data_IF_623291014384
#
_entry.id   IF_623291014384
#
_cell.length_a   1.000
_cell.length_b   1.000
_cell.length_c   1.000
_cell.angle_alpha   90.00
_cell.angle_beta   90.00
_cell.angle_gamma   90.00
#
_symmetry.space_group_name_H-M   'P 1'
#
loop_
_entity.id
_entity.type
_entity.pdbx_description
1 polymer ?
#
# COMPACT_ATOMS: atom_id res chain seq x y z
N UNK A 1 2.29 -18.81 -20.18
CA UNK A 1 1.10 -17.77 -20.83
C UNK A 1 1.94 -17.02 -22.10
N UNK A 2 1.06 -16.64 -22.67
CA UNK A 2 1.48 -16.27 -24.18
C UNK A 2 0.21 -15.01 -23.99
N UNK A 3 1.11 -13.59 -23.93
CA UNK A 3 0.52 -12.33 -24.12
C UNK A 3 -0.08 -12.04 -25.32
N UNK A 4 -1.77 -12.05 -25.52
CA UNK A 4 -2.34 -11.57 -27.15
C UNK A 4 -2.76 -10.59 -26.88
N UNK A 5 -2.68 -9.61 -26.37
CA UNK A 5 -3.17 -7.97 -26.07
C UNK A 5 -2.50 -7.03 -25.38
N UNK A 6 -2.50 -5.57 -26.12
CA UNK A 6 -1.49 -4.56 -25.73
C UNK A 6 -2.15 -4.45 -24.22
N UNK A 7 -3.60 -4.57 -23.79
CA UNK A 7 -3.83 -4.81 -22.41
C UNK A 7 -3.07 -5.74 -21.71
N UNK A 8 -2.95 -7.03 -21.97
CA UNK A 8 -2.07 -8.00 -21.16
C UNK A 8 -0.94 -7.73 -21.22
N UNK A 9 -0.09 -7.25 -22.42
CA UNK A 9 1.27 -6.40 -22.33
C UNK A 9 1.33 -5.51 -20.79
N UNK A 10 -0.04 -4.85 -21.09
CA UNK A 10 0.16 -3.62 -19.66
C UNK A 10 0.16 -3.72 -18.74
N UNK A 11 -1.00 -4.70 -18.76
CA UNK A 11 -1.30 -5.38 -17.21
C UNK A 11 0.37 -6.04 -16.17
N UNK A 12 0.91 -7.66 -17.24
CA UNK A 12 1.98 -7.51 -16.76
C UNK A 12 3.00 -6.82 -16.33
N UNK A 13 3.24 -5.49 -17.52
CA UNK A 13 4.08 -4.43 -17.12
C UNK A 13 4.12 -4.24 -15.54
N UNK A 14 2.61 -3.67 -15.79
CA UNK A 14 2.36 -3.39 -13.65
C UNK A 14 2.40 -3.95 -13.33
N UNK A 15 2.67 -5.35 -13.24
CA UNK A 15 2.99 -6.18 -11.91
C UNK A 15 3.84 -6.46 -11.17
N UNK A 16 5.12 -5.47 -12.03
CA UNK A 16 6.23 -5.15 -10.70
C UNK A 16 6.06 -4.69 -10.33
N UNK A 17 5.26 -3.47 -10.60
CA UNK A 17 5.13 -1.99 -10.26
C UNK A 17 4.16 -2.16 -8.47
N UNK A 18 3.13 -3.12 -8.76
CA UNK A 18 2.40 -3.17 -7.74
C UNK A 18 2.80 -3.89 -6.75
N UNK A 19 3.86 -5.00 -6.99
CA UNK A 19 4.58 -5.72 -6.31
C UNK A 19 5.32 -5.05 -5.35
N UNK A 20 6.03 -3.91 -5.96
CA UNK A 20 6.96 -2.82 -5.57
C UNK A 20 6.51 -2.10 -4.56
N UNK A 21 5.59 -1.75 -4.96
CA UNK A 21 4.48 -0.69 -3.62
C UNK A 21 4.00 -1.62 -2.47
N UNK A 22 3.41 -2.92 -2.90
CA UNK A 22 3.30 -3.72 -1.83
C UNK A 22 4.46 -4.12 -0.79
N UNK A 23 5.47 -4.67 -1.18
CA UNK A 23 6.36 -4.68 -0.38
C UNK A 23 7.35 -3.64 0.00
N UNK A 24 7.51 -2.33 -0.59
CA UNK A 24 7.56 -1.43 -0.10
C UNK A 24 6.64 -0.79 1.38
N UNK A 25 5.66 -1.06 0.91
CA UNK A 25 4.83 -1.00 2.47
C UNK A 25 4.36 -1.79 3.61
N UNK A 26 5.14 -2.95 3.12
CA UNK A 26 5.54 -3.97 4.38
C UNK A 26 6.53 -3.57 4.75
N UNK A 27 7.64 -3.77 4.23
CA UNK A 27 8.87 -2.95 4.66
C UNK A 27 9.13 -1.62 5.36
N UNK A 28 8.27 -1.00 5.46
CA UNK A 28 7.67 0.51 6.16
C UNK A 28 7.19 0.47 7.12
N UNK A 29 5.87 -0.71 7.33
CA UNK A 29 5.43 -0.81 8.06
C UNK A 29 3.91 0.06 8.37
N UNK A 30 3.59 -0.04 6.93
CA UNK A 30 1.87 1.28 6.89
C UNK A 30 1.52 0.43 6.95
N UNK A 31 1.00 -0.63 6.78
CA UNK A 31 -0.66 -1.23 6.97
C UNK A 31 -0.40 -1.99 8.88
N UNK A 32 0.70 -1.98 9.69
CA UNK A 32 0.25 -2.59 10.96
C UNK A 32 0.23 -0.70 11.45
N UNK A 33 0.97 0.11 10.91
CA UNK A 33 0.66 1.38 11.89
C UNK A 33 -1.02 2.13 11.73
N UNK A 34 -1.44 1.88 10.36
CA UNK A 34 -3.00 2.41 10.23
C UNK A 34 -3.78 1.29 10.80
N UNK A 35 -3.50 -0.24 11.05
CA UNK A 35 -4.44 -1.22 11.68
C UNK A 35 -4.52 -0.84 13.53
N UNK A 36 -3.80 0.13 13.59
CA UNK A 36 -3.75 0.96 14.81
C UNK A 36 -4.98 1.77 15.25
N UNK A 37 -5.18 2.40 13.76
CA UNK A 37 -6.34 3.07 13.23
C UNK A 37 -6.04 4.27 12.31
N UNK A 38 -7.11 4.94 11.94
CA UNK A 38 -6.62 6.22 10.40
C UNK A 38 -5.61 6.99 10.53
N UNK A 39 -5.24 7.51 9.72
CA UNK A 39 -4.16 8.42 9.77
C UNK A 39 -4.20 9.11 8.60
N UNK A 40 -3.71 10.82 8.62
CA UNK A 40 -3.22 11.30 7.46
C UNK A 40 -1.46 10.96 7.44
N UNK A 41 -0.72 11.61 6.33
CA UNK A 41 0.16 11.21 6.07
C UNK A 41 1.66 11.92 6.66
N UNK A 42 1.08 12.99 7.06
CA UNK A 42 2.24 13.52 7.98
C UNK A 42 2.55 13.27 9.63
N UNK A 43 1.16 12.49 10.10
CA UNK A 43 1.52 11.80 11.65
C UNK A 43 1.97 10.63 11.27
N UNK A 44 1.76 9.89 10.07
CA UNK A 44 1.82 8.50 9.77
C UNK A 44 3.74 8.57 9.10
N UNK A 45 4.05 9.67 8.78
CA UNK A 45 5.48 9.41 8.31
C UNK A 45 6.52 9.75 9.54
N UNK A 46 5.36 10.59 10.52
CA UNK A 46 6.53 10.72 11.87
C UNK A 46 6.47 9.41 12.63
N UNK A 47 5.39 8.75 12.53
CA UNK A 47 5.28 7.63 13.61
C UNK A 47 6.00 6.41 12.54
N UNK A 48 6.34 6.58 11.36
CA UNK A 48 7.27 5.56 10.49
C UNK A 48 8.55 5.65 10.06
N UNK A 49 9.32 6.83 10.64
CA UNK A 49 10.21 7.93 10.59
C UNK A 49 11.03 8.23 8.60
N UNK A 50 9.61 8.71 8.25
CA UNK A 50 10.40 8.71 6.83
C UNK A 50 9.40 9.93 6.19
N UNK A 51 10.01 10.39 5.25
CA UNK A 51 9.73 11.21 4.28
C UNK A 51 7.95 11.86 4.03
N UNK A 52 7.59 13.10 4.86
CA UNK A 52 5.95 13.18 4.41
C UNK A 52 5.61 13.48 3.14
N UNK A 53 6.82 13.96 2.22
CA UNK A 53 6.11 13.66 0.75
C UNK A 53 6.12 12.68 -0.03
N UNK A 54 7.37 11.80 0.38
CA UNK A 54 7.30 10.42 -0.14
C UNK A 54 6.55 9.17 0.06
N UNK A 55 6.14 9.45 1.66
CA UNK A 55 5.01 8.92 2.29
C UNK A 55 3.92 8.86 1.75
N UNK A 56 3.38 10.14 1.23
CA UNK A 56 2.44 10.35 0.92
C UNK A 56 2.28 9.69 -0.60
N UNK A 57 3.36 9.62 -1.86
CA UNK A 57 3.04 9.52 -2.99
C UNK A 57 2.58 7.71 -2.66
N UNK A 58 3.39 7.33 -1.96
CA UNK A 58 3.47 5.50 -1.54
C UNK A 58 1.68 5.10 -1.48
N UNK A 59 1.53 6.02 -0.08
CA UNK A 59 -0.31 5.71 -0.05
C UNK A 59 -1.18 6.07 -0.91
N UNK A 60 -0.80 7.67 -1.49
CA UNK A 60 -2.06 7.70 -2.88
C UNK A 60 -1.69 6.23 -3.83
N UNK A 61 -0.68 5.89 -4.38
CA UNK A 61 -0.24 4.62 -5.52
C UNK A 61 -1.33 3.45 -4.32
N UNK A 62 -0.83 3.61 -3.10
CA UNK A 62 -1.66 2.30 -2.56
C UNK A 62 -3.18 2.22 -2.31
N UNK A 63 -3.88 3.45 -2.57
CA UNK A 63 -5.28 3.76 -2.40
C UNK A 63 -5.47 3.22 -4.12
N UNK A 64 -4.50 3.92 -5.09
CA UNK A 64 -4.87 3.52 -7.00
C UNK A 64 -5.06 2.13 -6.65
N UNK A 65 -4.14 1.22 -5.84
CA UNK A 65 -4.02 -0.28 -6.67
C UNK A 65 -4.95 -0.65 -5.45
N UNK A 66 -5.74 -0.03 -4.49
CA UNK A 66 -7.29 -1.10 -3.78
C UNK A 66 -6.32 -1.52 -2.66
N UNK A 67 -5.26 -1.51 -2.06
CA UNK A 67 -4.97 -1.79 -0.68
C UNK A 67 -5.43 -0.72 0.65
N UNK A 68 -5.36 0.62 -0.01
CA UNK A 68 -5.52 1.50 0.98
C UNK A 68 -7.00 2.46 1.13
N UNK A 69 -7.66 2.66 1.77
CA UNK A 69 -8.73 3.24 1.29
C UNK A 69 -8.51 4.93 1.84
N UNK A 70 -8.82 6.23 1.34
CA UNK A 70 -8.66 7.45 1.49
C UNK A 70 -10.06 8.59 1.32
N UNK A 71 -10.41 9.21 2.80
CA UNK A 71 -11.18 10.20 3.30
C UNK A 71 -10.79 11.03 3.19
N UNK A 72 -10.56 12.22 2.13
CA UNK A 72 -9.94 13.90 2.54
C UNK A 72 -8.26 13.13 2.31
N UNK A 73 -8.04 13.58 3.62
CA UNK A 73 -6.79 13.79 4.12
C UNK A 73 -6.34 12.02 4.98
N UNK A 74 -6.99 11.43 5.08
CA UNK A 74 -7.35 10.11 5.93
C UNK A 74 -6.82 9.12 5.52
N UNK A 75 -6.29 8.38 5.65
CA UNK A 75 -5.90 7.00 5.00
C UNK A 75 -6.29 6.35 5.89
N UNK A 76 -6.76 4.45 5.45
CA UNK A 76 -7.21 3.60 6.28
C UNK A 76 -6.35 2.33 5.13
N UNK A 77 -6.25 1.11 6.05
CA UNK A 77 -6.57 -0.26 5.17
C UNK A 77 -7.61 -0.80 4.48
N UNK A 78 -7.94 -1.40 3.65
CA UNK A 78 -8.72 -1.82 3.05
C UNK A 78 -8.60 -3.03 3.93
N UNK A 79 -10.05 -3.77 3.82
CA UNK A 79 -10.28 -5.17 4.72
C UNK A 79 -9.16 -6.11 4.13
N UNK A 80 -8.83 -6.10 2.60
CA UNK A 80 -7.48 -7.09 2.45
C UNK A 80 -6.17 -7.07 3.16
N UNK A 81 -6.10 -5.70 3.18
CA UNK A 81 -4.87 -5.37 4.21
C UNK A 81 -4.57 -5.23 5.25
N UNK A 82 -6.13 -5.12 5.94
CA UNK A 82 -5.87 -5.06 7.31
C UNK A 82 -5.94 -6.29 7.79
N UNK A 83 -6.47 -7.39 7.34
CA UNK A 83 -7.17 -8.77 7.71
C UNK A 83 -5.42 -9.47 7.46
N UNK A 84 -5.04 -9.16 6.11
CA UNK A 84 -3.56 -9.85 6.09
C UNK A 84 -2.30 -9.45 6.05
N UNK A 85 -2.28 -8.23 6.12
CA UNK A 85 -0.96 -7.57 6.22
C UNK A 85 -0.93 -6.39 7.14
N UNK A 86 -1.32 -6.29 7.79
CA UNK A 86 -1.42 -5.28 9.41
C UNK A 86 -0.50 -6.03 10.55
N UNK A 87 -0.01 -7.43 10.41
CA UNK A 87 0.99 -7.87 11.30
C UNK A 87 2.32 -8.06 10.60
N UNK A 88 2.70 -7.45 9.25
CA UNK A 88 4.19 -8.07 8.64
C UNK A 88 3.61 -9.32 7.86
N UNK A 89 4.66 -9.39 6.65
CA UNK A 89 4.26 -10.09 5.61
C UNK A 89 4.09 -11.48 5.25
N UNK A 90 3.61 -12.38 6.75
CA UNK A 90 3.31 -13.53 6.80
C UNK A 90 1.95 -13.78 7.55
N UNK A 91 1.25 -12.85 8.03
CA UNK A 91 0.48 -13.16 9.59
C UNK A 91 -0.81 -14.33 9.14
N UNK A 92 -0.20 -15.71 9.28
CA UNK A 92 -1.13 -16.65 9.04
C UNK A 92 -1.30 -17.45 7.56
N UNK A 93 -0.56 -18.20 7.02
CA UNK A 93 -0.10 -18.61 5.84
C UNK A 93 0.56 -19.41 6.34
#
# INVERSE_FOLDING_TARGET
MQVKTVDALMEMSHGYQRSMLLFTALDLGVFSALAKGPSDATLLARRLSADPRNLSILLNALVGVGLLGKRGKIYRNKEIADRFLADGPLSKA
#
